data_IF_914052578828
#
_entry.id   IF_914052578828
#
_cell.length_a   1.000
_cell.length_b   1.000
_cell.length_c   1.000
_cell.angle_alpha   90.00
_cell.angle_beta   90.00
_cell.angle_gamma   90.00
#
_symmetry.space_group_name_H-M   'P 1'
#
loop_
_entity.id
_entity.type
_entity.pdbx_description
1 polymer ?
#
# COMPACT_ATOMS: atom_id res chain seq x y z
N UNK A 1 -19.85 46.64 5.09
CA UNK A 1 -21.06 45.93 4.90
C UNK A 1 -20.97 45.72 3.86
N UNK A 2 -20.15 44.18 3.58
CA UNK A 2 -20.63 43.58 1.81
C UNK A 2 -22.30 42.39 2.11
N UNK A 3 -22.65 42.61 1.40
CA UNK A 3 -23.37 41.78 0.71
C UNK A 3 -23.43 41.60 -0.59
N UNK A 4 -22.94 40.28 -0.71
CA UNK A 4 -23.40 39.33 -2.30
C UNK A 4 -23.97 38.55 -1.62
N UNK A 5 -24.53 38.30 -2.85
CA UNK A 5 -26.38 37.30 -2.70
C UNK A 5 -26.15 37.28 -4.54
N UNK A 6 -26.07 35.66 -4.79
CA UNK A 6 -26.54 34.93 -5.67
C UNK A 6 -25.99 34.49 -6.68
N UNK A 7 -24.89 33.66 -7.10
CA UNK A 7 -24.84 33.19 -8.15
C UNK A 7 -25.01 31.59 -7.98
N UNK A 8 -25.67 30.96 -7.88
CA UNK A 8 -25.52 29.33 -7.95
C UNK A 8 -25.12 29.02 -8.72
N UNK A 9 -23.69 28.60 -8.89
CA UNK A 9 -23.66 27.77 -9.89
C UNK A 9 -23.33 26.70 -9.21
N UNK A 10 -24.83 25.46 -9.73
CA UNK A 10 -24.70 24.58 -9.96
C UNK A 10 -23.68 23.78 -10.78
N UNK A 11 -22.58 23.17 -10.45
CA UNK A 11 -21.99 22.31 -11.18
C UNK A 11 -22.70 21.13 -11.62
N UNK A 12 -23.28 20.59 -12.63
CA UNK A 12 -23.65 19.56 -12.90
C UNK A 12 -22.67 18.26 -12.79
N UNK A 13 -23.32 17.92 -11.74
CA UNK A 13 -23.64 16.57 -11.20
C UNK A 13 -24.17 15.73 -12.32
N UNK A 14 -23.49 15.16 -13.54
CA UNK A 14 -23.98 14.38 -14.46
C UNK A 14 -24.40 12.68 -13.05
N UNK A 15 -25.74 12.73 -12.88
CA UNK A 15 -26.44 11.81 -12.37
C UNK A 15 -26.30 10.80 -13.27
N UNK A 16 -25.11 10.30 -12.99
CA UNK A 16 -24.47 9.10 -13.54
C UNK A 16 -25.96 8.10 -13.31
N UNK A 17 -26.82 7.23 -14.21
CA UNK A 17 -27.61 6.15 -13.53
C UNK A 17 -26.64 5.46 -12.31
N UNK A 18 -27.72 5.62 -11.62
CA UNK A 18 -27.16 4.57 -10.40
C UNK A 18 -27.07 3.27 -11.20
N UNK A 19 -25.79 3.08 -11.07
CA UNK A 19 -24.73 1.46 -11.70
C UNK A 19 -25.48 0.67 -10.78
N UNK A 20 -26.37 -0.58 -11.56
CA UNK A 20 -27.50 -1.17 -10.96
C UNK A 20 -26.59 -2.23 -10.31
N UNK A 21 -27.08 -2.27 -9.16
CA UNK A 21 -26.38 -3.69 -7.95
C UNK A 21 -25.92 -5.05 -8.82
N UNK A 22 -25.60 -5.76 -8.94
CA UNK A 22 -24.99 -7.03 -9.44
C UNK A 22 -25.21 -8.35 -8.03
N UNK A 23 -24.58 -7.67 -6.76
CA UNK A 23 -24.65 -8.51 -5.53
C UNK A 23 -24.70 -7.38 -4.77
N UNK A 24 -25.70 -7.78 -3.72
CA UNK A 24 -25.26 -7.08 -2.27
C UNK A 24 -25.89 -8.26 -1.02
N UNK A 25 -25.95 -7.75 0.17
CA UNK A 25 -25.53 -8.27 1.38
C UNK A 25 -25.37 -7.71 2.92
N UNK A 26 -25.61 -8.59 3.60
CA UNK A 26 -25.09 -7.89 5.08
C UNK A 26 -23.62 -9.04 5.67
N UNK A 27 -23.23 -8.15 6.44
CA UNK A 27 -22.08 -9.39 7.52
C UNK A 27 -21.48 -8.37 8.35
N UNK A 28 -21.98 -9.10 9.36
CA UNK A 28 -22.31 -8.75 10.86
C UNK A 28 -23.47 -6.91 11.15
N UNK A 29 -22.70 -6.21 11.37
CA UNK A 29 -23.65 -4.92 11.19
C UNK A 29 -23.53 -4.28 10.43
N UNK A 30 -22.62 -4.57 8.87
CA UNK A 30 -22.35 -4.22 7.72
C UNK A 30 -22.89 -4.31 6.88
N UNK A 31 -23.12 -3.40 5.89
CA UNK A 31 -24.14 -3.82 4.56
C UNK A 31 -22.52 -3.91 3.35
N UNK A 32 -23.11 -4.47 2.29
CA UNK A 32 -22.05 -4.35 0.97
C UNK A 32 -22.73 -4.61 -0.12
N UNK A 33 -21.89 -4.09 -1.07
CA UNK A 33 -22.73 -3.58 -2.40
C UNK A 33 -21.69 -3.91 -3.12
N UNK A 34 -21.89 -4.79 -4.38
CA UNK A 34 -21.07 -4.63 -5.84
C UNK A 34 -22.11 -4.50 -6.79
N UNK A 35 -21.70 -3.01 -7.81
CA UNK A 35 -22.42 -2.57 -8.70
C UNK A 35 -21.73 -3.36 -9.97
N UNK A 36 -22.42 -2.96 -11.12
CA UNK A 36 -22.18 -3.50 -12.37
C UNK A 36 -21.09 -2.88 -13.00
N UNK A 37 -20.03 -2.03 -12.64
CA UNK A 37 -18.97 -1.83 -12.87
C UNK A 37 -17.72 -2.25 -11.92
N UNK A 38 -18.29 -3.26 -11.24
CA UNK A 38 -17.22 -4.26 -10.00
C UNK A 38 -17.05 -3.50 -8.82
N UNK A 39 -17.50 -1.98 -8.35
CA UNK A 39 -17.07 -1.04 -7.09
C UNK A 39 -17.70 -2.27 -5.72
N UNK A 40 -17.20 -2.63 -4.81
CA UNK A 40 -17.33 -3.24 -3.83
C UNK A 40 -17.08 -2.18 -2.96
N UNK A 41 -18.79 -1.34 -2.01
CA UNK A 41 -18.79 -1.36 -1.29
C UNK A 41 -19.02 -1.46 -0.07
N UNK A 42 -18.39 -1.19 0.78
CA UNK A 42 -18.77 -1.56 2.59
C UNK A 42 -19.27 -0.57 3.47
N UNK A 43 -20.58 -0.48 3.81
CA UNK A 43 -20.87 0.44 4.71
C UNK A 43 -21.56 0.00 5.81
N UNK A 44 -22.00 0.71 6.91
CA UNK A 44 -22.82 0.71 8.29
C UNK A 44 -23.78 1.81 8.44
N UNK A 45 -24.82 1.70 9.54
CA UNK A 45 -25.49 2.79 9.57
C UNK A 45 -24.69 3.09 11.05
N UNK A 46 -23.69 2.71 11.57
CA UNK A 46 -22.82 3.30 13.32
C UNK A 46 -21.48 3.32 12.99
N UNK A 47 -20.85 4.46 13.80
CA UNK A 47 -19.34 4.34 13.46
C UNK A 47 -18.62 3.06 14.35
N UNK A 48 -19.79 2.49 15.32
CA UNK A 48 -19.44 0.85 15.92
C UNK A 48 -19.19 -0.01 15.27
N UNK A 49 -19.95 -0.33 13.85
CA UNK A 49 -20.42 -1.06 13.33
C UNK A 49 -19.41 -2.40 12.64
N UNK A 50 -19.71 -3.47 13.61
CA UNK A 50 -18.88 -4.35 13.48
C UNK A 50 -18.89 -5.24 11.89
N UNK A 51 -17.94 -5.42 10.85
CA UNK A 51 -18.05 -6.13 10.03
C UNK A 51 -17.80 -7.57 10.45
N UNK A 52 -18.97 -8.65 9.95
CA UNK A 52 -18.97 -10.05 10.42
C UNK A 52 -17.41 -10.47 10.33
N UNK A 53 -17.23 -11.82 11.13
CA UNK A 53 -16.30 -12.47 10.93
C UNK A 53 -16.55 -13.77 10.56
N UNK A 54 -15.18 -14.18 9.22
CA UNK A 54 -15.79 -15.75 8.98
C UNK A 54 -14.96 -16.71 8.88
N UNK A 55 -14.08 -16.47 10.38
CA UNK A 55 -13.58 -17.39 11.10
C UNK A 55 -12.96 -18.78 10.63
N UNK A 56 -12.36 -18.28 9.08
CA UNK A 56 -11.44 -19.30 7.96
C UNK A 56 -12.47 -19.65 6.94
N UNK A 57 -13.82 -19.46 6.55
CA UNK A 57 -14.37 -19.01 5.61
C UNK A 57 -14.00 -18.18 4.39
N UNK A 58 -14.38 -17.91 3.57
CA UNK A 58 -14.58 -16.88 2.49
C UNK A 58 -15.51 -15.48 2.90
N UNK A 59 -14.77 -14.26 2.79
CA UNK A 59 -15.65 -13.23 2.74
C UNK A 59 -16.69 -13.20 2.05
N UNK A 60 -17.46 -12.66 2.72
CA UNK A 60 -19.03 -12.44 1.94
C UNK A 60 -19.13 -12.61 0.72
N UNK A 61 -18.20 -11.38 -0.10
CA UNK A 61 -17.99 -10.89 -1.53
C UNK A 61 -17.11 -11.96 -2.29
N UNK A 62 -16.64 -13.49 -1.75
CA UNK A 62 -15.46 -13.98 -2.28
C UNK A 62 -16.33 -14.68 -3.65
N UNK A 63 -17.27 -15.22 -3.48
CA UNK A 63 -18.23 -15.45 -4.84
C UNK A 63 -17.99 -14.72 -5.90
N UNK A 64 -17.74 -13.04 -5.90
CA UNK A 64 -17.85 -12.12 -6.88
C UNK A 64 -16.24 -11.72 -6.80
N UNK A 65 -15.46 -12.15 -6.46
CA UNK A 65 -14.03 -11.74 -6.34
C UNK A 65 -13.61 -11.96 -8.04
N UNK A 66 -13.80 -12.10 -9.00
CA UNK A 66 -13.30 -11.93 -10.44
C UNK A 66 -14.38 -10.96 -11.12
N UNK A 67 -15.65 -10.55 -10.70
CA UNK A 67 -16.04 -8.96 -10.87
C UNK A 67 -15.47 -7.96 -10.06
N UNK A 68 -14.81 -8.09 -9.02
CA UNK A 68 -14.42 -6.92 -8.30
C UNK A 68 -13.32 -6.01 -8.65
N UNK A 69 -13.35 -5.27 -8.95
CA UNK A 69 -12.32 -3.99 -9.63
C UNK A 69 -12.06 -3.14 -8.91
N UNK A 70 -12.80 -2.53 -7.76
CA UNK A 70 -12.05 -1.60 -6.30
C UNK A 70 -13.36 -2.37 -5.37
N UNK A 71 -12.36 -1.53 -4.52
CA UNK A 71 -13.19 -1.60 -3.04
C UNK A 71 -12.74 -0.56 -2.28
N UNK A 72 -14.11 0.08 -1.54
CA UNK A 72 -14.44 1.43 -0.73
C UNK A 72 -14.98 0.88 0.84
N UNK A 73 -14.96 1.35 1.51
CA UNK A 73 -15.55 1.89 2.95
C UNK A 73 -16.85 3.24 2.62
N UNK A 74 -17.84 3.35 2.71
CA UNK A 74 -18.06 4.52 2.44
C UNK A 74 -18.80 5.13 3.91
N UNK A 75 -18.59 4.45 4.98
CA UNK A 75 -18.89 4.88 6.12
C UNK A 75 -18.09 3.96 7.56
N UNK A 76 -18.03 3.78 8.31
CA UNK A 76 -16.99 3.17 9.72
C UNK A 76 -17.28 2.28 9.42
N UNK A 77 -16.39 0.85 9.05
CA UNK A 77 -16.80 -0.12 9.37
C UNK A 77 -15.31 -1.11 10.47
N UNK A 78 -15.93 -1.50 11.52
CA UNK A 78 -14.34 -2.10 12.25
C UNK A 78 -14.61 -3.78 11.92
N UNK A 79 -13.62 -4.02 11.20
CA UNK A 79 -12.97 -5.09 11.16
C UNK A 79 -12.44 -6.28 12.48
N UNK A 80 -12.99 -7.08 12.65
CA UNK A 80 -12.70 -8.24 13.51
C UNK A 80 -11.65 -9.14 13.04
N UNK A 81 -11.35 -9.60 12.02
CA UNK A 81 -10.12 -9.85 10.63
C UNK A 81 -10.42 -9.77 9.43
N UNK A 82 -8.92 -9.70 8.90
CA UNK A 82 -9.01 -9.24 7.61
C UNK A 82 -8.31 -10.21 6.56
N UNK A 83 -8.30 -12.09 7.09
CA UNK A 83 -7.49 -12.99 6.82
C UNK A 83 -8.18 -13.14 5.37
N UNK A 84 -7.66 -13.72 4.55
CA UNK A 84 -7.93 -13.96 2.90
C UNK A 84 -9.37 -12.72 2.70
N UNK A 85 -9.36 -11.73 3.29
CA UNK A 85 -10.47 -10.62 2.73
C UNK A 85 -10.87 -10.59 1.46
N UNK A 86 -9.80 -10.33 0.63
CA UNK A 86 -10.10 -10.19 -0.50
C UNK A 86 -8.88 -11.24 -1.73
N UNK A 87 -8.93 -12.27 -1.34
CA UNK A 87 -8.01 -13.22 -1.72
C UNK A 87 -8.41 -13.56 -2.68
N UNK A 88 -7.08 -13.47 -4.28
CA UNK A 88 -8.63 -13.93 -5.27
C UNK A 88 -8.70 -13.13 -6.09
N UNK A 89 -8.86 -11.82 -5.67
CA UNK A 89 -9.76 -10.84 -6.56
C UNK A 89 -8.81 -10.25 -7.80
N UNK A 90 -8.52 -11.40 -8.28
CA UNK A 90 -7.78 -11.24 -9.69
C UNK A 90 -7.53 -9.70 -10.48
N UNK A 91 -9.26 -9.38 -10.87
CA UNK A 91 -9.54 -7.71 -11.47
C UNK A 91 -9.75 -6.50 -10.14
N UNK A 92 -9.17 -7.13 -9.13
CA UNK A 92 -9.18 -6.02 -8.00
C UNK A 92 -7.74 -4.64 -8.73
N UNK A 93 -8.02 -3.37 -8.74
CA UNK A 93 -7.20 -2.94 -9.02
C UNK A 93 -6.40 -2.06 -8.17
N UNK A 94 -7.87 -1.50 -7.57
CA UNK A 94 -7.97 -0.46 -6.14
C UNK A 94 -8.16 -0.36 -5.26
N UNK A 95 -7.49 -0.36 -4.05
CA UNK A 95 -8.62 -0.01 -2.76
C UNK A 95 -8.08 0.82 -2.03
N UNK A 96 -9.52 1.45 -1.40
CA UNK A 96 -9.65 2.63 -0.62
C UNK A 96 -9.86 2.07 0.68
N UNK A 97 -9.14 2.50 1.76
CA UNK A 97 -9.38 1.82 3.39
C UNK A 97 -9.85 2.77 3.87
N UNK A 98 -10.62 4.12 3.63
CA UNK A 98 -10.61 5.18 4.11
C UNK A 98 -12.17 4.58 5.28
N UNK A 99 -11.86 4.88 6.37
CA UNK A 99 -13.00 4.30 7.19
C UNK A 99 -13.25 2.44 7.60
N UNK A 100 -12.26 2.38 7.55
CA UNK A 100 -11.71 1.06 7.66
C UNK A 100 -10.98 0.69 9.07
N UNK A 101 -11.54 0.91 10.03
CA UNK A 101 -11.04 0.62 11.50
C UNK A 101 -10.34 -0.76 11.98
N UNK A 102 -8.91 -1.16 11.87
CA UNK A 102 -8.48 -2.43 11.87
C UNK A 102 -8.17 -2.67 13.47
N UNK A 103 -8.97 -1.76 14.37
CA UNK A 103 -7.97 -1.42 15.81
C UNK A 103 -7.98 -3.10 16.67
N UNK A 104 -8.62 -3.81 16.04
CA UNK A 104 -8.86 -5.62 17.03
C UNK A 104 -8.06 -6.38 15.80
N UNK A 105 -7.71 -5.83 14.86
CA UNK A 105 -7.34 -7.28 13.79
C UNK A 105 -6.07 -7.75 14.17
N UNK A 106 -6.09 -9.21 14.78
CA UNK A 106 -4.44 -9.22 14.31
C UNK A 106 -3.66 -10.59 13.88
N UNK A 107 -4.83 -10.46 12.42
CA UNK A 107 -4.31 -11.19 11.67
C UNK A 107 -4.97 -10.89 10.52
N UNK A 108 -3.66 -10.09 9.34
CA UNK A 108 -3.71 -9.80 7.88
C UNK A 108 -3.93 -10.52 7.22
N UNK A 109 -2.90 -11.95 7.76
CA UNK A 109 -2.43 -13.03 6.60
C UNK A 109 -3.40 -13.23 5.60
N UNK A 110 -2.86 -12.97 3.70
CA UNK A 110 -3.42 -13.17 2.69
C UNK A 110 -4.73 -12.20 2.70
N UNK A 111 -4.62 -11.05 2.92
CA UNK A 111 -5.71 -10.15 2.65
C UNK A 111 -5.87 -9.95 1.29
N UNK A 112 -4.80 -9.76 0.64
CA UNK A 112 -4.54 -9.25 -0.66
C UNK A 112 -3.89 -10.50 -2.01
N UNK A 113 -4.00 -11.18 -1.13
CA UNK A 113 -2.98 -12.22 -1.96
C UNK A 113 -3.92 -12.46 -3.18
N UNK A 114 -2.88 -12.56 -4.49
CA UNK A 114 -3.70 -13.02 -5.77
C UNK A 114 -4.50 -12.17 -6.03
N UNK A 115 -4.67 -10.76 -5.47
CA UNK A 115 -4.79 -9.56 -6.51
C UNK A 115 -4.42 -9.52 -7.53
N UNK A 116 -4.12 -10.30 -8.73
CA UNK A 116 -2.73 -10.00 -9.44
C UNK A 116 -3.01 -8.65 -10.34
N UNK A 117 -4.28 -7.60 -9.98
CA UNK A 117 -4.42 -6.13 -10.79
C UNK A 117 -4.16 -5.53 -9.98
N UNK A 118 -3.79 -5.58 -8.78
CA UNK A 118 -3.84 -4.49 -8.13
C UNK A 118 -2.97 -3.59 -7.99
N UNK A 119 -2.58 -2.43 -8.30
CA UNK A 119 -2.06 -1.27 -8.44
C UNK A 119 -1.54 -0.22 -7.50
N UNK A 120 -3.15 0.16 -7.09
CA UNK A 120 -3.03 0.97 -6.31
C UNK A 120 -4.07 0.79 -4.23
N UNK A 121 -3.21 0.91 -3.63
CA UNK A 121 -3.85 0.85 -1.95
C UNK A 121 -3.63 2.25 -1.54
N UNK A 122 -4.73 2.75 -1.30
CA UNK A 122 -5.21 3.80 -0.44
C UNK A 122 -4.89 4.10 0.95
N UNK A 123 -4.05 3.87 2.24
CA UNK A 123 -4.00 3.43 3.39
C UNK A 123 -5.00 4.68 3.77
N UNK A 124 -5.95 5.16 3.84
CA UNK A 124 -6.50 6.79 3.89
C UNK A 124 -5.76 8.05 3.31
N UNK A 125 -6.54 8.87 3.93
CA UNK A 125 -5.60 10.14 3.34
C UNK A 125 -5.01 10.55 3.38
N UNK A 126 -3.66 10.78 3.00
CA UNK A 126 -2.56 11.30 2.74
C UNK A 126 -3.06 12.77 2.45
N UNK A 127 -2.95 13.75 3.67
CA UNK A 127 -4.30 14.84 3.36
C UNK A 127 -3.53 16.46 3.03
N UNK A 128 -3.30 16.26 1.45
CA UNK A 128 -3.12 16.99 0.70
C UNK A 128 -3.54 17.41 -0.79
N UNK A 129 -5.43 17.19 -0.48
CA UNK A 129 -6.02 17.86 -1.54
C UNK A 129 -7.14 18.27 -1.34
N UNK A 130 -7.89 17.28 -0.09
CA UNK A 130 -9.31 17.78 0.70
C UNK A 130 -9.46 18.55 1.43
N UNK A 131 -10.07 19.63 1.72
CA UNK A 131 -10.56 20.43 2.94
C UNK A 131 -11.34 19.92 3.95
N UNK A 132 -10.34 19.74 5.07
CA UNK A 132 -10.40 19.10 6.20
C UNK A 132 -12.34 19.06 7.12
N UNK A 133 -12.73 20.80 6.79
CA UNK A 133 -13.64 21.07 7.03
C UNK A 133 -15.04 20.42 6.40
N UNK A 134 -14.91 20.52 5.16
CA UNK A 134 -15.25 19.53 3.92
C UNK A 134 -16.03 17.94 4.37
N UNK A 135 -14.92 17.60 4.90
CA UNK A 135 -14.57 16.03 5.40
C UNK A 135 -15.56 15.60 6.48
N UNK A 136 -15.10 16.43 7.14
CA UNK A 136 -15.66 16.25 8.70
C UNK A 136 -17.40 16.91 8.71
N UNK A 137 -17.74 18.06 8.20
CA UNK A 137 -19.04 18.06 7.51
C UNK A 137 -19.74 17.12 7.05
N UNK A 138 -19.26 16.30 6.00
CA UNK A 138 -19.73 15.20 5.50
C UNK A 138 -20.11 13.75 6.24
N UNK A 139 -19.29 13.91 7.44
CA UNK A 139 -18.78 12.67 8.30
C UNK A 139 -18.57 11.46 7.71
N UNK A 140 -17.36 11.81 6.92
CA UNK A 140 -16.20 10.87 5.80
C UNK A 140 -15.39 11.07 6.34
N UNK A 141 -14.72 11.61 7.81
CA UNK A 141 -13.33 11.86 8.29
C UNK A 141 -13.33 12.11 9.86
N UNK A 142 -12.77 10.92 10.16
CA UNK A 142 -12.57 11.89 11.65
C UNK A 142 -11.11 11.57 12.17
N UNK A 143 -10.49 12.79 12.30
CA UNK A 143 -8.77 13.25 12.15
C UNK A 143 -8.93 12.56 13.49
N UNK A 144 -9.44 12.59 14.54
CA UNK A 144 -9.27 11.73 15.95
C UNK A 144 -9.15 10.29 16.10
N UNK A 145 -9.31 9.28 14.81
CA UNK A 145 -9.55 7.87 14.92
C UNK A 145 -8.69 7.65 13.12
N UNK A 146 -7.44 7.16 13.72
CA UNK A 146 -7.07 6.64 12.84
C UNK A 146 -7.88 5.23 12.01
N UNK A 147 -7.67 5.46 10.65
CA UNK A 147 -8.50 4.34 10.02
C UNK A 147 -8.08 2.93 9.21
N UNK A 148 -6.93 3.32 9.92
CA UNK A 148 -6.41 1.53 9.66
C UNK A 148 -4.76 1.56 10.51
N UNK A 149 -5.12 1.06 11.39
CA UNK A 149 -4.02 0.66 12.50
C UNK A 149 -3.61 -0.62 12.49
N UNK A 150 -2.25 -1.37 12.24
CA UNK A 150 -2.15 -2.96 12.54
C UNK A 150 -1.26 -2.69 13.50
N UNK A 151 -1.16 -1.57 14.52
CA UNK A 151 -0.62 -2.32 16.04
C UNK A 151 -0.79 -3.52 16.86
N UNK A 152 -2.07 -3.91 16.69
CA UNK A 152 -2.23 -5.17 17.00
C UNK A 152 -1.86 -6.89 15.80
N UNK A 153 -1.63 -6.59 15.48
CA UNK A 153 -1.48 -7.57 13.99
C UNK A 153 -0.25 -7.93 14.56
N UNK A 154 -0.17 -9.28 14.27
CA UNK A 154 0.74 -10.24 14.76
C UNK A 154 1.31 -11.15 13.28
N UNK A 155 0.18 -11.58 12.65
CA UNK A 155 0.39 -11.98 11.22
C UNK A 155 0.35 -11.32 9.91
N UNK A 156 1.21 -11.00 8.91
CA UNK A 156 1.18 -11.02 7.82
C UNK A 156 1.62 -11.59 6.63
N UNK A 157 1.34 -12.97 6.74
CA UNK A 157 1.92 -13.78 5.89
C UNK A 157 1.02 -13.74 4.64
N UNK A 158 1.61 -13.13 3.49
CA UNK A 158 1.11 -13.77 1.83
C UNK A 158 0.22 -12.70 1.90
N UNK A 159 0.58 -11.33 2.51
CA UNK A 159 -0.28 -9.96 2.99
C UNK A 159 -0.62 -9.34 1.24
N UNK A 160 0.17 -9.55 0.97
CA UNK A 160 0.48 -9.02 -1.12
C UNK A 160 0.85 -10.03 -1.94
N UNK A 161 1.17 -11.46 -1.32
CA UNK A 161 1.52 -12.55 -2.50
C UNK A 161 0.96 -12.34 -3.64
N UNK A 162 1.26 -12.61 -5.08
CA UNK A 162 1.11 -12.61 -6.29
C UNK A 162 0.05 -11.50 -6.81
N UNK A 163 0.49 -10.22 -5.91
CA UNK A 163 -0.06 -8.89 -6.31
C UNK A 163 1.09 -8.45 -7.82
N UNK A 164 0.40 -9.13 -8.68
CA UNK A 164 1.70 -9.05 -10.01
C UNK A 164 1.85 -7.06 -10.68
N UNK A 165 0.82 -7.08 -10.35
CA UNK A 165 0.29 -5.69 -10.98
C UNK A 165 1.00 -4.22 -9.64
N UNK A 166 1.37 -4.93 -8.50
CA UNK A 166 1.96 -3.67 -7.49
C UNK A 166 3.24 -3.39 -8.03
N UNK A 167 3.42 -2.28 -8.54
CA UNK A 167 4.80 -1.39 -8.82
C UNK A 167 5.72 -1.10 -7.37
N UNK A 168 4.68 -0.15 -6.40
CA UNK A 168 6.22 0.50 -5.57
C UNK A 168 4.59 0.37 -4.40
N UNK A 169 5.96 0.12 -3.22
CA UNK A 169 4.67 0.03 -1.61
C UNK A 169 5.64 0.74 -0.60
N UNK A 170 5.31 1.66 0.29
CA UNK A 170 6.03 2.62 1.60
C UNK A 170 5.23 1.31 3.17
N UNK A 171 6.21 0.61 3.85
CA UNK A 171 6.12 0.41 4.63
C UNK A 171 5.59 1.42 5.99
N UNK A 172 6.05 2.40 5.74
CA UNK A 172 5.98 3.54 6.78
C UNK A 172 4.33 3.79 6.65
N UNK A 173 3.48 3.25 6.05
CA UNK A 173 1.95 3.67 6.16
C UNK A 173 1.66 2.38 6.93
N UNK A 174 2.25 1.46 7.46
CA UNK A 174 1.90 0.27 8.06
C UNK A 174 2.47 0.10 9.64
N UNK A 175 2.07 -0.06 11.04
CA UNK A 175 3.09 -0.80 12.12
C UNK A 175 3.60 -2.20 11.95
N UNK A 176 4.28 -2.16 11.92
CA UNK A 176 5.23 -3.86 11.92
C UNK A 176 5.31 -4.61 13.09
N UNK A 177 5.66 -3.23 14.24
CA UNK A 177 6.42 -4.20 15.16
C UNK A 177 6.05 -5.27 16.04
N UNK A 178 4.58 -5.34 15.83
CA UNK A 178 4.13 -6.55 16.92
C UNK A 178 3.96 -7.94 15.62
N UNK A 179 4.44 -7.73 14.30
CA UNK A 179 4.20 -8.44 13.43
C UNK A 179 5.40 -9.46 13.60
N UNK A 180 5.18 -11.05 13.58
CA UNK A 180 6.29 -12.10 13.80
C UNK A 180 6.24 -13.31 12.91
N UNK A 181 4.92 -12.95 11.79
CA UNK A 181 5.19 -14.20 10.14
C UNK A 181 4.89 -12.64 9.06
N UNK A 182 5.94 -12.60 8.40
CA UNK A 182 5.90 -12.23 6.87
C UNK A 182 6.36 -13.24 5.80
N UNK A 183 6.46 -14.38 6.25
CA UNK A 183 6.30 -15.22 4.96
C UNK A 183 5.68 -14.88 3.80
N UNK A 184 6.40 -14.93 2.93
CA UNK A 184 5.61 -14.77 1.50
C UNK A 184 4.77 -13.27 1.41
N UNK A 185 5.56 -12.36 2.61
CA UNK A 185 4.52 -10.81 2.13
C UNK A 185 3.99 -10.43 0.85
N UNK A 186 5.28 -10.47 -0.02
CA UNK A 186 5.55 -9.67 -1.31
C UNK A 186 5.77 -10.81 -2.50
N UNK A 187 5.50 -12.29 -2.03
CA UNK A 187 6.26 -12.98 -3.04
C UNK A 187 5.49 -13.26 -4.04
N UNK A 188 6.05 -12.96 -5.20
CA UNK A 188 5.53 -12.92 -6.78
C UNK A 188 4.60 -11.89 -6.87
N UNK A 189 4.95 -10.72 -6.53
CA UNK A 189 5.01 -9.24 -7.06
C UNK A 189 5.72 -9.13 -7.75
N UNK A 190 5.78 -9.48 -9.04
CA UNK A 190 6.78 -9.49 -10.27
C UNK A 190 6.91 -8.22 -10.78
N UNK A 191 5.75 -7.37 -10.60
CA UNK A 191 6.33 -5.53 -11.03
C UNK A 191 6.37 -4.50 -9.99
N UNK A 192 6.68 -5.49 -8.58
CA UNK A 192 7.36 -4.54 -7.55
C UNK A 192 8.67 -3.70 -8.47
N UNK A 193 8.82 -2.63 -8.52
CA UNK A 193 10.09 -2.09 -8.73
C UNK A 193 10.48 -1.36 -7.56
N UNK A 194 9.79 -0.53 -6.46
CA UNK A 194 10.16 0.48 -5.57
C UNK A 194 9.42 -0.07 -4.19
N UNK A 195 10.30 -0.30 -3.12
CA UNK A 195 10.65 -0.36 -1.56
C UNK A 195 10.66 0.38 -0.75
N UNK A 196 9.99 1.26 -0.34
CA UNK A 196 10.53 2.00 0.86
C UNK A 196 10.33 1.59 2.48
N UNK A 197 11.53 1.09 2.80
CA UNK A 197 11.20 0.27 4.03
C UNK A 197 11.38 1.03 5.50
N UNK A 198 11.20 2.78 5.10
CA UNK A 198 11.26 3.16 6.39
C UNK A 198 10.18 2.58 7.37
N UNK A 199 10.52 2.83 8.76
CA UNK A 199 10.15 2.58 9.68
C UNK A 199 9.72 0.63 9.97
N UNK A 200 10.28 0.12 9.35
CA UNK A 200 10.70 -1.34 9.54
C UNK A 200 11.23 -1.82 10.64
N UNK A 201 10.67 -2.75 11.45
CA UNK A 201 10.95 -2.70 13.07
C UNK A 201 10.13 -4.14 12.71
N UNK A 202 11.36 -5.07 13.03
CA UNK A 202 10.54 -6.99 13.37
C UNK A 202 11.38 -7.82 14.32
N UNK A 203 10.54 -8.56 14.52
CA UNK A 203 11.52 -9.51 15.80
C UNK A 203 12.51 -10.30 15.26
N UNK A 204 13.47 -10.35 16.16
CA UNK A 204 14.95 -10.95 15.58
C UNK A 204 14.38 -12.36 14.84
N UNK A 205 13.28 -12.98 15.68
CA UNK A 205 12.73 -14.58 15.35
C UNK A 205 11.58 -14.94 14.58
N UNK A 206 11.29 -13.53 13.99
CA UNK A 206 10.05 -13.25 13.00
C UNK A 206 10.35 -14.25 11.78
N UNK A 207 9.31 -14.77 10.88
CA UNK A 207 8.88 -15.64 9.95
C UNK A 207 9.25 -14.92 8.87
N UNK A 208 10.09 -14.97 8.28
CA UNK A 208 10.66 -14.38 6.91
C UNK A 208 11.02 -14.46 5.82
N UNK A 209 10.86 -15.76 5.47
CA UNK A 209 11.29 -16.57 4.52
C UNK A 209 10.25 -16.38 3.22
N UNK A 210 10.78 -16.35 2.00
CA UNK A 210 10.39 -15.98 1.14
C UNK A 210 9.65 -14.85 1.05
N UNK A 211 9.98 -13.42 1.23
CA UNK A 211 9.32 -12.49 1.47
C UNK A 211 9.03 -11.89 0.49
N UNK A 212 10.15 -11.77 -0.56
CA UNK A 212 10.66 -10.99 -1.72
C UNK A 212 10.62 -12.02 -2.69
N UNK A 213 10.32 -13.83 -2.51
CA UNK A 213 10.72 -14.66 -3.47
C UNK A 213 9.91 -14.13 -4.79
N UNK A 214 10.39 -14.16 -6.11
CA UNK A 214 9.76 -13.75 -7.65
C UNK A 214 9.47 -12.34 -7.51
N UNK A 215 10.05 -11.66 -6.44
CA UNK A 215 9.75 -9.59 -7.20
C UNK A 215 11.10 -8.69 -8.55
N UNK A 216 10.43 -10.23 -9.17
CA UNK A 216 12.22 -9.95 -10.02
C UNK A 216 12.42 -8.71 -10.94
N UNK A 217 11.57 -7.17 -10.76
CA UNK A 217 11.99 -6.40 -11.13
C UNK A 217 12.08 -5.28 -9.49
N UNK A 218 12.33 -5.83 -8.91
CA UNK A 218 12.57 -4.79 -7.58
C UNK A 218 14.01 -4.36 -8.08
N UNK A 219 14.00 -3.26 -7.97
CA UNK A 219 15.26 -2.11 -8.58
C UNK A 219 15.95 -1.23 -7.33
N UNK A 220 14.93 -0.70 -6.63
CA UNK A 220 14.90 0.28 -5.95
C UNK A 220 14.25 -0.03 -4.27
N UNK A 221 15.17 0.28 -3.36
CA UNK A 221 14.87 -0.30 -1.81
C UNK A 221 15.34 1.13 -1.21
N UNK A 222 14.65 2.23 -0.76
CA UNK A 222 14.85 3.08 0.22
C UNK A 222 14.67 2.65 2.05
N UNK A 223 15.53 3.49 2.73
CA UNK A 223 14.95 3.47 4.19
C UNK A 223 15.72 4.48 4.91
N UNK A 224 14.86 5.57 5.50
CA UNK A 224 15.32 7.07 5.53
C UNK A 224 15.59 6.68 7.35
N UNK A 225 15.86 5.76 7.77
CA UNK A 225 16.59 5.77 9.24
C UNK A 225 17.59 5.54 9.62
N UNK A 226 18.30 6.65 10.22
CA UNK A 226 20.03 6.82 9.95
C UNK A 226 20.78 5.90 11.20
N UNK A 227 19.95 4.50 11.81
CA UNK A 227 20.61 3.77 12.16
C UNK A 227 19.80 2.39 11.99
N UNK A 228 20.48 1.02 11.52
CA UNK A 228 19.69 0.45 11.16
C UNK A 228 18.72 -0.47 12.43
N UNK A 229 17.36 -0.65 12.29
CA UNK A 229 16.07 -1.15 12.97
C UNK A 229 16.85 -2.61 13.37
N UNK A 230 16.45 -3.35 14.47
CA UNK A 230 16.24 -4.60 14.90
C UNK A 230 15.64 -5.38 14.05
N UNK A 231 16.24 -6.68 12.64
CA UNK A 231 15.03 -7.23 11.77
C UNK A 231 15.81 -8.51 12.08
N UNK A 232 14.77 -9.50 11.19
CA UNK A 232 15.46 -10.92 11.30
C UNK A 232 16.06 -11.49 10.37
N UNK A 233 16.95 -12.16 10.27
CA UNK A 233 18.07 -13.23 9.60
C UNK A 233 17.69 -13.49 8.60
N UNK A 234 17.67 -13.23 7.27
CA UNK A 234 16.80 -13.82 6.20
C UNK A 234 15.79 -12.67 5.65
N UNK A 235 15.62 -11.71 6.29
CA UNK A 235 14.19 -10.98 6.00
C UNK A 235 14.43 -10.55 4.13
N UNK A 236 15.48 -10.46 3.49
CA UNK A 236 16.33 -10.08 2.45
C UNK A 236 17.17 -11.32 1.55
N UNK A 237 16.97 -12.32 2.55
CA UNK A 237 17.30 -13.87 1.29
C UNK A 237 16.69 -13.90 -0.09
N UNK A 238 15.90 -13.36 -0.03
CA UNK A 238 14.93 -13.84 -1.39
C UNK A 238 14.73 -12.57 -2.44
N UNK A 239 15.46 -11.54 -2.27
CA UNK A 239 15.52 -10.29 -3.02
C UNK A 239 16.08 -10.83 -4.17
N UNK A 240 15.90 -10.45 -5.31
CA UNK A 240 16.67 -10.75 -6.24
C UNK A 240 17.92 -10.62 -6.94
N UNK A 241 18.97 -11.51 -6.68
CA UNK A 241 20.02 -11.39 -6.61
C UNK A 241 20.82 -11.09 -7.58
N UNK A 242 20.86 -10.21 -8.42
CA UNK A 242 21.34 -9.90 -9.88
C UNK A 242 21.74 -8.40 -9.84
N UNK A 243 22.66 -7.64 -9.12
CA UNK A 243 23.13 -6.42 -9.64
C UNK A 243 22.14 -5.24 -9.59
N UNK A 244 20.88 -5.25 -10.22
CA UNK A 244 20.11 -3.93 -10.21
C UNK A 244 19.57 -3.51 -9.18
N UNK A 245 19.23 -4.08 -7.74
CA UNK A 245 18.28 -3.25 -6.73
C UNK A 245 19.47 -2.32 -6.45
N UNK A 246 19.16 -0.93 -6.16
CA UNK A 246 20.07 0.07 -5.63
C UNK A 246 19.26 0.32 -4.06
N UNK A 247 20.14 0.61 -3.30
CA UNK A 247 19.92 1.01 -1.84
C UNK A 247 20.47 1.86 -1.81
N UNK A 248 18.82 2.96 -0.95
CA UNK A 248 18.90 4.32 -0.67
C UNK A 248 19.24 4.49 0.93
N UNK A 249 19.99 5.33 1.31
CA UNK A 249 20.27 5.18 3.05
C UNK A 249 20.86 6.75 2.75
N UNK A 250 20.30 7.57 4.41
CA UNK A 250 20.90 8.70 4.81
C UNK A 250 22.27 8.63 5.00
N UNK A 251 22.84 9.78 4.60
CA UNK A 251 24.61 9.73 4.60
C UNK A 251 25.03 9.25 5.96
N UNK A 252 26.33 8.73 5.78
CA UNK A 252 27.06 7.93 6.91
C UNK A 252 26.77 6.95 7.98
N UNK A 253 25.69 5.96 6.98
CA UNK A 253 25.04 5.04 7.85
C UNK A 253 25.22 3.45 7.30
N UNK A 254 25.71 3.50 6.42
CA UNK A 254 26.32 2.38 5.40
C UNK A 254 26.89 1.17 5.82
N UNK A 255 27.91 1.70 6.76
CA UNK A 255 28.58 0.94 7.61
C UNK A 255 27.61 -0.11 8.63
N UNK A 256 27.02 0.76 9.24
CA UNK A 256 26.17 0.04 10.43
C UNK A 256 25.07 -0.70 9.48
N UNK A 257 24.37 -0.57 8.57
CA UNK A 257 23.50 -1.22 7.78
C UNK A 257 23.94 -2.39 7.04
N UNK A 258 25.40 -2.71 6.96
CA UNK A 258 26.08 -3.81 6.38
C UNK A 258 26.81 -4.36 8.09
N UNK A 259 26.87 -4.06 8.82
CA UNK A 259 27.12 -4.81 10.09
C UNK A 259 26.29 -5.36 10.53
N UNK A 260 24.79 -4.99 10.44
CA UNK A 260 23.58 -5.62 11.21
C UNK A 260 23.45 -6.84 10.39
N UNK A 261 23.16 -7.61 10.90
CA UNK A 261 22.46 -9.07 10.97
C UNK A 261 21.93 -9.31 9.79
N UNK A 262 19.96 -8.52 10.03
CA UNK A 262 19.12 -8.95 9.32
C UNK A 262 19.39 -7.85 8.03
N UNK A 263 20.01 -6.74 7.84
CA UNK A 263 20.28 -6.00 6.84
C UNK A 263 21.35 -6.44 5.83
N UNK A 264 22.58 -7.17 6.42
CA UNK A 264 23.42 -7.19 5.57
C UNK A 264 23.47 -8.20 4.26
N UNK A 265 22.18 -8.82 4.31
CA UNK A 265 21.80 -9.34 3.03
C UNK A 265 21.21 -8.50 2.08
N UNK A 266 21.29 -7.83 2.28
CA UNK A 266 20.49 -6.41 1.59
C UNK A 266 22.14 -5.73 0.56
N UNK A 267 22.90 -6.12 1.14
CA UNK A 267 24.07 -5.83 0.27
C UNK A 267 25.01 -6.65 -0.58
N UNK A 268 25.01 -8.00 -0.13
CA UNK A 268 25.43 -9.10 -0.36
C UNK A 268 25.28 -9.05 -1.98
N UNK A 269 25.97 -9.55 -2.86
CA UNK A 269 25.93 -9.88 -4.37
C UNK A 269 27.01 -10.84 -4.36
N UNK A 270 26.50 -11.83 -5.46
CA UNK A 270 27.15 -12.87 -6.09
C UNK A 270 28.47 -12.85 -6.60
N UNK A 271 28.83 -11.18 -7.12
CA UNK A 271 29.95 -10.48 -7.92
C UNK A 271 29.68 -9.27 -7.38
N UNK A 272 31.35 -8.89 -6.92
CA UNK A 272 31.43 -7.96 -5.80
C UNK A 272 30.67 -5.95 -6.45
N UNK A 273 30.10 -6.10 -4.63
CA UNK A 273 29.47 -4.69 -4.69
C UNK A 273 28.30 -4.33 -5.60
N UNK A 274 27.12 -4.27 -4.37
CA UNK A 274 25.97 -3.69 -4.58
C UNK A 274 26.40 -2.00 -4.60
N UNK A 275 25.73 -1.39 -5.63
CA UNK A 275 26.25 0.56 -5.44
C UNK A 275 25.32 0.62 -4.47
N UNK A 276 25.58 0.83 -3.06
CA UNK A 276 25.08 1.81 -2.08
C UNK A 276 25.46 2.63 -2.01
N UNK A 277 24.56 3.49 -2.79
CA UNK A 277 24.74 5.34 -3.39
C UNK A 277 24.43 6.01 -1.14
N UNK A 278 25.29 5.82 -0.39
CA UNK A 278 25.35 7.09 0.65
C UNK A 278 25.37 8.52 -0.01
N UNK A 279 24.79 8.57 -0.97
CA UNK A 279 24.26 10.23 -1.20
C UNK A 279 23.34 11.05 0.00
N UNK A 280 23.19 12.12 0.37
CA UNK A 280 22.65 12.92 1.21
C UNK A 280 21.08 12.93 -0.14
N UNK A 281 20.13 12.53 0.56
CA UNK A 281 18.87 12.68 0.04
C UNK A 281 18.08 14.26 -0.69
N UNK A 282 19.48 14.91 -1.26
CA UNK A 282 19.52 15.98 -1.85
C UNK A 282 19.74 16.10 -3.25
N UNK A 283 18.79 15.74 -3.82
CA UNK A 283 18.78 16.52 -5.56
C UNK A 283 20.04 15.88 -6.42
N UNK A 284 19.29 14.45 -6.90
CA UNK A 284 20.17 13.95 -8.56
C UNK A 284 20.10 14.99 -9.55
N UNK A 285 21.07 15.75 -9.92
CA UNK A 285 21.57 16.08 -11.37
C UNK A 285 21.62 15.00 -12.20
N UNK A 286 20.78 15.18 -13.08
CA UNK A 286 21.58 15.22 -14.88
C UNK A 286 20.25 13.74 -15.49
N UNK A 287 19.39 14.38 -16.08
CA UNK A 287 18.79 13.89 -17.30
C UNK A 287 18.33 14.49 -18.03
N UNK A 288 18.85 14.67 -19.39
CA UNK A 288 18.82 15.12 -20.12
C UNK A 288 17.41 14.21 -21.40
N UNK A 289 16.63 15.19 -21.89
CA UNK A 289 15.26 14.58 -22.59
C UNK A 289 15.28 14.27 -22.97
N UNK A 290 15.20 12.54 -23.11
CA UNK A 290 14.71 11.83 -24.40
C UNK A 290 14.51 10.16 -23.92
N UNK A 291 12.91 10.24 -23.49
CA UNK A 291 12.38 9.31 -24.25
C UNK A 291 10.93 9.22 -23.17
N UNK A 292 10.00 9.84 -23.16
CA UNK A 292 9.03 10.18 -22.70
C UNK A 292 7.77 9.56 -23.22
N UNK A 293 7.55 8.48 -23.75
CA UNK A 293 6.34 8.05 -24.01
C UNK A 293 6.05 6.35 -23.33
N UNK A 294 5.09 6.51 -22.37
CA UNK A 294 4.28 5.79 -21.60
C UNK A 294 5.03 4.56 -21.29
N UNK A 295 5.06 4.98 -19.74
CA UNK A 295 5.50 4.20 -18.53
C UNK A 295 5.17 4.99 -17.42
N UNK A 296 4.44 4.26 -16.29
CA UNK A 296 3.66 4.99 -14.86
C UNK A 296 4.62 6.10 -14.51
N UNK A 297 4.04 6.80 -14.06
CA UNK A 297 4.82 7.98 -13.31
C UNK A 297 4.61 8.16 -11.74
N UNK A 298 5.55 8.47 -10.98
CA UNK A 298 5.21 8.13 -9.25
C UNK A 298 6.08 9.12 -8.71
N UNK A 299 5.45 9.88 -7.57
CA UNK A 299 5.94 10.43 -6.59
C UNK A 299 7.10 10.02 -6.27
N UNK A 300 8.29 10.70 -5.71
CA UNK A 300 9.19 10.10 -5.02
C UNK A 300 9.18 9.26 -4.07
N UNK A 301 8.05 9.31 -3.59
CA UNK A 301 7.80 8.71 -1.91
C UNK A 301 6.89 7.22 -2.55
N UNK A 302 6.18 7.59 -3.76
CA UNK A 302 5.95 6.29 -4.32
C UNK A 302 4.18 6.29 -4.73
N UNK A 303 3.56 7.63 -4.68
CA UNK A 303 2.06 7.65 -4.95
C UNK A 303 2.36 7.76 -6.54
N UNK A 304 1.26 7.24 -7.54
CA UNK A 304 1.31 6.89 -8.73
C UNK A 304 0.32 8.47 -9.27
N UNK A 305 1.25 8.68 -9.81
CA UNK A 305 0.94 10.37 -10.63
C UNK A 305 0.44 10.49 -12.09
N UNK A 306 -0.86 11.06 -12.26
CA UNK A 306 -1.32 11.12 -13.69
C UNK A 306 -0.31 12.10 -14.86
N UNK A 307 0.36 12.10 -14.63
CA UNK A 307 1.43 12.93 -15.00
C UNK A 307 2.76 13.20 -14.02
N UNK A 308 3.98 13.79 -14.60
CA UNK A 308 5.09 14.21 -13.89
C UNK A 308 4.75 15.47 -13.62
N UNK A 309 4.95 15.67 -11.87
CA UNK A 309 4.99 16.89 -11.17
C UNK A 309 5.77 17.27 -11.16
N UNK A 310 5.97 18.95 -10.84
CA UNK A 310 7.24 19.61 -10.50
C UNK A 310 7.82 19.17 -9.35
N UNK A 311 9.18 18.60 -9.17
CA UNK A 311 9.73 17.87 -8.15
C UNK A 311 10.78 16.61 -8.60
N UNK A 312 10.35 15.77 -7.88
CA UNK A 312 11.14 14.53 -7.69
C UNK A 312 9.81 13.35 -8.26
N UNK A 313 10.14 12.80 -9.64
CA UNK A 313 9.22 11.45 -9.87
C UNK A 313 10.07 10.29 -9.94
N UNK A 314 9.25 8.89 -9.97
CA UNK A 314 10.31 7.96 -10.54
C UNK A 314 9.17 7.85 -11.95
N UNK A 315 9.56 7.66 -12.57
CA UNK A 315 9.31 7.16 -14.40
C UNK A 315 10.07 6.30 -14.87
N UNK A 316 9.19 5.13 -15.29
CA UNK A 316 10.41 3.73 -15.62
C UNK A 316 11.21 3.52 -14.34
N UNK A 317 10.78 3.33 -13.56
CA UNK A 317 11.83 2.78 -12.66
C UNK A 317 13.34 3.99 -12.43
N UNK A 318 13.00 5.10 -12.97
CA UNK A 318 14.43 5.93 -12.90
C UNK A 318 13.95 7.38 -12.10
N UNK A 319 14.80 7.91 -11.23
CA UNK A 319 14.25 9.19 -10.96
C UNK A 319 14.57 10.11 -11.62
N UNK A 320 13.33 11.02 -12.28
CA UNK A 320 13.68 12.09 -13.15
C UNK A 320 13.08 13.07 -12.23
N UNK A 321 14.23 14.52 -12.74
CA UNK A 321 13.53 15.76 -11.86
C UNK A 321 12.97 16.26 -13.07
N UNK A 322 11.26 16.86 -12.85
CA UNK A 322 10.67 17.70 -13.55
C UNK A 322 10.88 19.12 -12.72
N UNK A 323 11.15 20.04 -14.00
CA UNK A 323 11.85 21.49 -13.61
C UNK A 323 10.13 22.22 -13.94
#
# INVERSE_FOLDING_TARGET
MKRLISFIGATLLAVMPACANIAEGVSGDCTWVIDDDGNLSISSESDDAVLGNWEGDAAPWSNYKESITTVAFSAPVNAQTCTYMFNGCTNLSAVYLDNFYTNEVTDMSYMFANCSSLEVIEIGMTISSLDEDVMMAKGMFNPYRDNFITDKVTNMAGMFEGCKSLRSFRLSNLSVRNVNDFRNMFAGCSALQYMDLSGLTINKDAKVSEMFANCNKLMNVSNESIFPTEIADGTFISLPTRGVCSVELPLDCLEDYQAALGWRHLFVTADDEMKANSSALTAINGITEADSSKEAVFSFAGERLSAPVKGLNIIDGKKVMVK
#
